data_IF_294719714146
#
_entry.id   IF_294719714146
#
_cell.length_a   1.000
_cell.length_b   1.000
_cell.length_c   1.000
_cell.angle_alpha   90.00
_cell.angle_beta   90.00
_cell.angle_gamma   90.00
#
_symmetry.space_group_name_H-M   'P 1'
#
loop_
_entity.id
_entity.type
_entity.pdbx_description
1 polymer ?
#
# COMPACT_ATOMS: atom_id res chain seq x y z
N UNK A 1 8.41 -8.90 8.44
CA UNK A 1 8.81 -8.01 9.79
C UNK A 1 9.87 -7.06 9.25
N UNK A 2 9.40 -5.64 9.62
CA UNK A 2 9.94 -4.83 8.52
C UNK A 2 10.84 -4.15 9.60
N UNK A 3 12.26 -3.76 9.76
CA UNK A 3 13.27 -3.02 10.83
C UNK A 3 12.63 -1.78 10.71
N UNK A 4 13.72 -0.49 11.84
CA UNK A 4 13.06 0.56 11.89
C UNK A 4 13.65 1.21 10.24
N UNK A 5 15.30 0.99 10.25
CA UNK A 5 15.70 1.71 9.13
C UNK A 5 14.76 1.38 7.73
N UNK A 6 14.53 0.55 7.60
CA UNK A 6 13.67 -0.01 6.35
C UNK A 6 12.47 0.86 6.43
N UNK A 7 11.42 0.69 7.45
CA UNK A 7 10.26 1.52 7.71
C UNK A 7 10.69 2.71 7.52
N UNK A 8 11.73 3.93 8.02
CA UNK A 8 11.91 5.29 8.02
C UNK A 8 11.94 5.38 6.46
N UNK A 9 13.04 4.26 5.74
CA UNK A 9 13.44 4.86 4.21
C UNK A 9 12.12 4.80 3.47
N UNK A 10 11.43 3.88 3.66
CA UNK A 10 10.07 3.18 2.94
C UNK A 10 8.95 5.10 3.10
N UNK A 11 8.96 5.35 4.15
CA UNK A 11 8.12 6.25 4.66
C UNK A 11 8.76 7.96 4.51
N UNK A 12 9.59 7.81 3.79
CA UNK A 12 10.10 9.12 3.51
C UNK A 12 9.31 9.46 2.33
N UNK A 13 9.30 8.67 1.65
CA UNK A 13 8.36 9.03 -0.08
C UNK A 13 6.96 9.81 0.55
N UNK A 14 6.55 11.25 0.03
CA UNK A 14 5.29 11.70 0.64
C UNK A 14 4.00 10.89 -0.07
N UNK A 15 4.22 10.27 -1.68
CA UNK A 15 3.10 9.88 -2.11
C UNK A 15 2.53 8.38 -1.25
N UNK A 16 3.64 7.73 -1.06
CA UNK A 16 3.67 6.50 -0.27
C UNK A 16 2.90 6.59 1.39
N UNK A 17 3.26 7.77 2.25
CA UNK A 17 2.38 8.26 3.00
C UNK A 17 1.23 8.65 3.01
N UNK A 18 1.00 8.91 1.74
CA UNK A 18 -0.60 9.29 0.87
C UNK A 18 -1.61 8.04 1.15
N UNK A 19 -1.02 7.22 0.24
CA UNK A 19 -1.59 5.95 -0.13
C UNK A 19 -1.83 5.50 1.32
N UNK A 20 -0.94 5.38 2.11
CA UNK A 20 -0.78 4.15 3.86
C UNK A 20 -2.08 5.58 4.05
N UNK A 21 -2.53 6.82 4.35
CA UNK A 21 -3.76 6.87 4.78
C UNK A 21 -4.52 7.04 4.39
N UNK A 22 -5.13 7.20 3.52
CA UNK A 22 -6.11 6.57 2.83
C UNK A 22 -6.28 4.76 3.07
N UNK A 23 -5.24 4.13 3.06
CA UNK A 23 -5.72 2.54 3.37
C UNK A 23 -5.77 2.83 4.71
N UNK A 24 -5.40 3.32 5.15
CA UNK A 24 -5.85 2.93 6.85
C UNK A 24 -7.39 3.19 6.99
N UNK A 25 -8.26 4.36 6.00
CA UNK A 25 -9.36 4.44 6.77
C UNK A 25 -10.29 3.34 5.74
N UNK A 26 -9.86 2.90 4.26
CA UNK A 26 -10.47 1.35 4.09
C UNK A 26 -9.93 0.96 2.86
N UNK A 27 -10.02 -0.22 2.35
CA UNK A 27 -8.97 -0.42 0.99
C UNK A 27 -9.34 0.08 0.27
N UNK A 28 -8.82 0.32 -0.98
CA UNK A 28 -8.50 0.79 -2.11
C UNK A 28 -7.55 -0.33 -3.59
N UNK A 29 -8.64 0.43 -4.40
CA UNK A 29 -7.84 0.10 -5.99
C UNK A 29 -7.11 0.87 -6.38
N UNK A 30 -5.64 -0.03 -6.83
CA UNK A 30 -4.92 1.44 -7.09
C UNK A 30 -5.72 2.68 -8.19
N UNK A 31 -6.16 2.49 -9.12
CA UNK A 31 -7.27 3.61 -9.64
C UNK A 31 -7.79 4.69 -8.80
N UNK A 32 -8.42 4.30 -7.62
CA UNK A 32 -9.18 4.82 -7.05
C UNK A 32 -7.68 5.70 -5.91
N UNK A 33 -7.04 5.13 -5.90
CA UNK A 33 -5.81 5.71 -5.07
C UNK A 33 -5.01 6.89 -6.13
N UNK A 34 -4.83 6.58 -7.23
CA UNK A 34 -4.07 7.24 -8.72
C UNK A 34 -5.04 9.02 -8.35
N UNK A 35 -6.34 8.72 -8.61
CA UNK A 35 -7.23 9.46 -9.06
C UNK A 35 -7.66 10.81 -7.82
N UNK A 36 -7.34 10.01 -6.92
CA UNK A 36 -7.09 10.83 -5.28
C UNK A 36 -6.48 11.32 -4.92
N UNK A 37 -5.05 11.13 -5.25
CA UNK A 37 -3.73 11.33 -4.76
C UNK A 37 -3.66 12.53 -6.15
N UNK A 38 -3.25 12.53 -7.14
CA UNK A 38 -3.61 13.07 -8.36
C UNK A 38 -2.44 12.43 -9.26
N UNK A 39 -1.70 11.55 -8.72
CA UNK A 39 -0.84 10.95 -9.60
C UNK A 39 -1.01 9.66 -10.60
N UNK A 40 0.10 9.23 -11.32
CA UNK A 40 -0.56 7.95 -12.43
C UNK A 40 -0.25 6.86 -11.25
N UNK A 41 -1.23 5.89 -12.71
CA UNK A 41 -1.33 4.78 -11.66
C UNK A 41 -0.39 3.91 -11.48
N UNK A 42 0.61 3.99 -13.16
CA UNK A 42 2.07 3.17 -12.81
C UNK A 42 2.72 4.02 -11.45
N UNK A 43 2.74 5.27 -11.56
CA UNK A 43 3.75 5.51 -9.76
C UNK A 43 2.90 5.33 -8.56
N UNK A 44 1.39 4.54 -8.47
CA UNK A 44 0.72 4.00 -7.37
C UNK A 44 1.16 2.88 -7.63
N UNK A 45 1.25 1.70 -8.43
CA UNK A 45 1.65 0.39 -8.70
C UNK A 45 3.04 0.27 -8.30
N UNK A 46 4.01 1.31 -8.84
CA UNK A 46 4.95 1.55 -8.12
C UNK A 46 5.43 1.38 -6.42
N UNK A 47 4.77 2.22 -5.90
CA UNK A 47 4.70 2.59 -4.84
C UNK A 47 4.05 1.02 -3.86
N UNK A 48 3.02 0.81 -4.44
CA UNK A 48 2.53 -0.34 -3.76
C UNK A 48 3.33 -1.64 -3.66
N UNK A 49 3.97 -1.75 -4.43
CA UNK A 49 5.39 -2.89 -4.42
C UNK A 49 6.02 -2.74 -3.47
N UNK A 50 6.75 -1.56 -3.09
CA UNK A 50 7.41 -1.21 -2.64
C UNK A 50 6.75 -1.25 -0.92
N UNK A 51 5.43 -1.02 -0.94
CA UNK A 51 4.92 -0.94 0.52
C UNK A 51 4.29 -2.20 0.82
N UNK A 52 3.97 -3.01 -0.33
CA UNK A 52 3.85 -4.83 0.12
C UNK A 52 5.12 -5.29 0.48
N UNK A 53 6.02 -5.48 -0.49
CA UNK A 53 7.32 -5.81 0.16
C UNK A 53 8.08 -5.62 1.36
N UNK A 54 7.81 -4.26 1.50
CA UNK A 54 8.21 -3.28 3.31
C UNK A 54 7.17 -4.35 4.44
N UNK A 55 6.01 -4.91 3.70
CA UNK A 55 4.82 -5.45 4.28
C UNK A 55 3.79 -4.47 4.94
N UNK A 56 3.64 -3.09 4.61
CA UNK A 56 2.84 -2.09 4.83
C UNK A 56 1.65 -2.36 4.62
N UNK A 57 1.33 -3.34 3.40
CA UNK A 57 -0.03 -3.56 2.75
C UNK A 57 0.07 -4.78 2.28
N UNK A 58 -1.16 -5.23 1.83
CA UNK A 58 -1.77 -6.55 1.75
C UNK A 58 -2.53 -6.52 0.49
N UNK A 59 -2.37 -7.64 -0.85
CA UNK A 59 -3.27 -7.32 -1.97
C UNK A 59 -4.35 -8.16 -1.71
N UNK A 60 -5.59 -8.52 -2.15
CA UNK A 60 -6.26 -9.40 -2.01
C UNK A 60 -7.01 -9.47 -3.88
N UNK A 61 -7.24 -10.47 -4.21
CA UNK A 61 -7.58 -10.47 -5.19
C UNK A 61 -9.50 -10.42 -5.47
N UNK A 62 -9.86 -9.85 -5.82
CA UNK A 62 -11.20 -9.40 -6.48
C UNK A 62 -11.81 -9.79 -7.31
N UNK A 63 -12.59 -10.66 -7.58
CA UNK A 63 -13.78 -11.59 -8.92
C UNK A 63 -14.54 -10.74 -9.28
N UNK A 64 -14.27 -10.37 -10.43
CA UNK A 64 -15.66 -9.15 -10.79
C UNK A 64 -17.07 -10.31 -11.26
N UNK A 65 -17.88 -9.93 -10.79
CA UNK A 65 -19.09 -9.91 -11.24
C UNK A 65 -19.84 -10.47 -12.54
N UNK A 66 -18.96 -9.29 -13.47
CA UNK A 66 -19.92 -9.60 -14.97
C UNK A 66 -18.98 -9.98 -16.04
N UNK A 67 -17.84 -10.82 -15.11
CA UNK A 67 -16.41 -11.52 -16.14
C UNK A 67 -15.53 -10.05 -16.41
N UNK A 68 -14.47 -10.23 -16.81
CA UNK A 68 -13.44 -9.65 -17.16
C UNK A 68 -12.36 -10.00 -15.82
N UNK A 69 -10.86 -9.72 -16.26
CA UNK A 69 -9.79 -10.41 -15.04
C UNK A 69 -10.21 -9.39 -13.75
N UNK A 70 -10.32 -10.25 -12.63
CA UNK A 70 -9.89 -10.42 -11.57
C UNK A 70 -9.18 -9.03 -10.58
N UNK A 71 -9.29 -8.44 -10.10
CA UNK A 71 -8.45 -6.90 -9.71
C UNK A 71 -8.30 -7.21 -8.08
N UNK A 72 -6.94 -6.89 -7.95
CA UNK A 72 -6.70 -6.70 -6.39
C UNK A 72 -6.42 -5.63 -6.10
N UNK A 73 -7.10 -5.64 -5.10
CA UNK A 73 -7.65 -4.71 -4.16
C UNK A 73 -6.56 -4.23 -2.78
N UNK A 74 -6.00 -3.26 -2.03
CA UNK A 74 -4.86 -3.06 -1.08
C UNK A 74 -5.62 -2.61 0.15
N UNK A 75 -5.06 -3.24 1.03
CA UNK A 75 -5.26 -3.03 2.38
C UNK A 75 -4.06 -2.12 3.38
N UNK A 76 -4.37 -2.06 4.46
CA UNK A 76 -3.39 -1.84 5.75
C UNK A 76 -2.98 -3.69 6.17
N UNK A 77 -1.65 -3.74 6.31
CA UNK A 77 -1.32 -5.09 6.81
C UNK A 77 -1.59 -5.00 8.37
N UNK A 78 -2.97 -5.92 8.54
CA UNK A 78 -3.51 -6.20 10.06
C UNK A 78 -2.33 -6.37 10.83
N UNK A 79 -1.47 -7.04 10.62
CA UNK A 79 -0.01 -7.61 11.47
C UNK A 79 0.91 -6.89 11.06
N UNK A 80 0.80 -5.56 10.25
CA UNK A 80 2.34 -4.65 10.33
C UNK A 80 2.35 -4.54 11.74
N UNK A 81 4.01 -4.84 12.10
CA UNK A 81 4.50 -4.89 13.35
C UNK A 81 5.80 -3.97 12.39
N UNK A 82 6.38 -2.81 13.28
CA UNK A 82 7.79 -2.22 13.20
C UNK A 82 8.73 -2.25 14.47
N UNK A 83 9.66 -2.98 14.51
CA UNK A 83 10.52 -3.47 15.53
C UNK A 83 11.20 -2.56 15.96
N UNK A 84 11.34 -1.86 16.97
CA UNK A 84 11.90 -0.49 17.51
C UNK A 84 12.89 -1.56 18.48
N UNK A 85 14.23 -1.22 18.63
CA UNK A 85 15.03 -1.95 19.81
C UNK A 85 15.66 -0.45 20.12
N UNK A 86 15.23 -0.46 21.27
CA UNK A 86 15.72 0.65 22.00
C UNK A 86 16.71 0.90 22.99
N UNK A 87 18.26 0.70 22.25
CA UNK A 87 19.24 0.78 23.49
C UNK A 87 19.69 -0.43 23.52
#
# INVERSE_FOLDING_TARGET
MTDLDEALAILQNKARRQILERLVREPHYPLQLAEQIGISQQAVMKHLRILEKGEFVAKMRVARNKGGPPKNIYSVQQALSIRIELG
#
